data_IF_593961505093
#
_entry.id   IF_593961505093
#
_cell.length_a   1.000
_cell.length_b   1.000
_cell.length_c   1.000
_cell.angle_alpha   90.00
_cell.angle_beta   90.00
_cell.angle_gamma   90.00
#
_symmetry.space_group_name_H-M   'P 1'
#
loop_
_entity.id
_entity.type
_entity.pdbx_description
1 polymer ?
#
# COMPACT_ATOMS: atom_id res chain seq x y z
N UNK A 1 17.07 -22.76 -5.17
CA UNK A 1 17.82 -22.03 -4.25
C UNK A 1 16.80 -20.53 -4.20
N UNK A 2 16.49 -20.42 -3.37
CA UNK A 2 15.72 -18.87 -3.28
C UNK A 2 16.29 -17.51 -3.68
N UNK A 3 17.09 -17.56 -3.97
CA UNK A 3 17.76 -16.40 -4.96
C UNK A 3 17.50 -16.38 -6.75
N UNK A 4 17.39 -17.71 -6.88
CA UNK A 4 17.58 -18.20 -7.98
C UNK A 4 15.65 -17.98 -8.41
N UNK A 5 15.03 -18.50 -7.28
CA UNK A 5 13.34 -18.42 -7.25
C UNK A 5 13.36 -16.87 -7.56
N UNK A 6 13.61 -15.99 -6.53
CA UNK A 6 13.85 -14.18 -6.44
C UNK A 6 14.10 -13.57 -7.46
N UNK A 7 15.40 -14.31 -8.09
CA UNK A 7 15.30 -13.15 -9.58
C UNK A 7 14.77 -13.65 -10.64
N UNK A 8 13.93 -15.03 -10.87
CA UNK A 8 12.90 -15.48 -12.09
C UNK A 8 11.62 -14.56 -11.57
N UNK A 9 11.13 -14.75 -10.46
CA UNK A 9 9.77 -13.55 -9.88
C UNK A 9 10.10 -12.38 -10.24
N UNK A 10 11.25 -11.86 -10.49
CA UNK A 10 11.75 -9.91 -10.63
C UNK A 10 11.65 -10.21 -11.92
N UNK A 11 12.32 -10.85 -12.71
CA UNK A 11 12.25 -10.84 -13.97
C UNK A 11 10.84 -10.84 -14.74
N UNK A 12 9.92 -12.40 -14.52
CA UNK A 12 8.72 -12.42 -14.80
C UNK A 12 7.81 -11.09 -14.20
N UNK A 13 7.79 -10.70 -13.37
CA UNK A 13 6.70 -9.88 -12.60
C UNK A 13 7.38 -8.33 -12.70
N UNK A 14 8.19 -8.14 -13.04
CA UNK A 14 8.80 -6.59 -13.40
C UNK A 14 8.94 -6.06 -12.04
N UNK A 15 8.47 -6.95 -10.64
CA UNK A 15 8.63 -6.03 -9.63
C UNK A 15 9.59 -6.48 -9.40
N UNK A 16 10.50 -5.69 -8.67
CA UNK A 16 11.73 -5.17 -7.83
C UNK A 16 11.61 -4.73 -6.31
N UNK A 17 12.08 -5.66 -5.61
CA UNK A 17 11.84 -5.22 -3.79
C UNK A 17 12.41 -4.38 -3.58
N UNK A 18 11.86 -3.41 -3.18
CA UNK A 18 12.55 -2.13 -2.40
C UNK A 18 12.84 -2.77 -1.00
N UNK A 19 14.23 -1.88 -0.38
CA UNK A 19 14.86 -2.68 0.61
C UNK A 19 14.91 -1.24 1.81
N UNK A 20 14.88 -1.29 2.57
CA UNK A 20 14.43 0.01 3.74
C UNK A 20 15.43 -0.65 4.75
N UNK A 21 16.24 0.26 5.03
CA UNK A 21 16.79 -0.11 6.57
C UNK A 21 16.08 0.30 7.83
N UNK A 22 16.31 -0.47 8.99
CA UNK A 22 15.16 -0.06 9.85
C UNK A 22 16.00 -0.39 11.28
N UNK A 23 15.65 0.26 12.23
CA UNK A 23 16.04 -0.24 13.67
C UNK A 23 16.39 -1.79 14.10
N UNK A 24 17.06 -2.42 14.59
CA UNK A 24 17.21 -3.56 15.07
C UNK A 24 15.85 -4.12 15.77
N UNK A 25 15.10 -3.05 16.79
CA UNK A 25 14.33 -3.03 17.76
C UNK A 25 12.74 -2.76 17.13
N UNK A 26 12.85 -2.64 15.63
CA UNK A 26 11.60 -1.92 14.68
C UNK A 26 10.91 -0.87 15.06
N UNK A 27 11.75 -0.12 16.01
CA UNK A 27 11.22 1.65 16.23
C UNK A 27 10.88 2.27 15.14
N UNK A 28 12.03 2.27 14.20
CA UNK A 28 11.68 3.14 13.20
C UNK A 28 12.42 2.37 11.89
N UNK A 29 12.11 3.22 10.70
CA UNK A 29 12.59 3.11 9.64
C UNK A 29 13.73 3.77 9.31
N UNK A 30 15.07 4.02 8.63
CA UNK A 30 15.26 4.96 8.35
C UNK A 30 15.21 5.64 7.38
N UNK A 31 14.04 6.25 6.81
CA UNK A 31 13.81 6.39 5.29
C UNK A 31 13.02 8.17 6.01
N UNK A 32 12.78 9.12 4.63
CA UNK A 32 12.39 10.04 4.96
C UNK A 32 13.32 11.05 6.22
N UNK A 33 13.15 11.78 7.00
CA UNK A 33 13.45 12.30 7.72
C UNK A 33 14.65 11.74 8.76
N UNK A 34 14.53 10.53 8.18
CA UNK A 34 15.51 9.75 9.12
C UNK A 34 16.82 8.84 8.17
N UNK A 35 16.87 9.68 7.10
CA UNK A 35 17.21 8.58 5.88
C UNK A 35 18.80 8.89 6.14
N UNK A 36 19.35 10.09 7.05
CA UNK A 36 20.94 10.29 7.07
C UNK A 36 21.24 9.50 8.54
N UNK A 37 20.50 9.16 9.70
CA UNK A 37 20.47 9.00 10.90
C UNK A 37 21.22 7.34 11.22
N UNK A 38 22.71 7.50 11.74
CA UNK A 38 23.06 6.15 11.71
C UNK A 38 22.94 5.68 13.31
N UNK A 39 22.07 6.20 13.75
CA UNK A 39 21.73 6.01 14.78
C UNK A 39 19.70 5.97 15.17
N UNK A 40 19.47 4.72 15.54
CA UNK A 40 17.91 4.81 15.97
C UNK A 40 17.34 6.18 17.41
N UNK A 41 16.57 7.09 16.67
CA UNK A 41 15.99 8.30 17.21
C UNK A 41 15.98 7.77 19.02
N UNK A 42 15.24 6.70 19.35
CA UNK A 42 14.30 6.20 19.89
C UNK A 42 15.26 5.19 21.05
N UNK A 43 15.87 4.42 20.41
CA UNK A 43 16.44 3.09 20.94
C UNK A 43 18.04 3.39 21.34
N UNK A 44 18.83 4.49 20.17
CA UNK A 44 19.82 4.58 20.38
C UNK A 44 20.94 3.69 19.47
N UNK A 45 20.29 2.72 18.96
CA UNK A 45 20.71 1.38 18.75
C UNK A 45 21.54 1.68 16.96
N UNK A 46 23.06 1.59 16.92
CA UNK A 46 23.29 1.53 15.33
C UNK A 46 22.45 1.49 14.23
N UNK A 47 22.68 1.70 13.47
CA UNK A 47 22.20 1.44 12.07
C UNK A 47 22.56 0.04 11.52
N UNK A 48 24.11 0.06 11.74
CA UNK A 48 24.89 -0.46 10.79
C UNK A 48 25.02 -1.49 12.35
N UNK A 49 26.59 -2.30 11.62
CA UNK A 49 26.65 -3.67 11.98
C UNK A 49 28.22 -3.21 12.09
N UNK A 50 29.28 -4.02 12.59
CA UNK A 50 30.44 -3.94 12.35
C UNK A 50 31.36 -4.05 11.20
N UNK A 51 30.18 -4.96 10.01
CA UNK A 51 30.66 -5.30 8.50
C UNK A 51 30.10 -3.50 7.87
N UNK A 52 29.54 -2.77 8.24
CA UNK A 52 29.10 -1.64 7.54
C UNK A 52 27.55 -1.47 6.63
N UNK A 53 27.37 -2.78 7.24
CA UNK A 53 25.79 -3.25 6.66
C UNK A 53 24.90 -2.91 7.54
N UNK A 54 23.45 -2.71 6.86
CA UNK A 54 22.18 -2.59 8.13
C UNK A 54 21.76 -4.08 8.72
N UNK A 55 21.75 -3.56 10.15
CA UNK A 55 21.32 -5.01 10.97
C UNK A 55 20.21 -5.16 10.58
N UNK A 56 19.37 -4.52 9.93
CA UNK A 56 17.67 -5.36 9.30
C UNK A 56 17.40 -4.29 8.39
N UNK A 57 17.04 -5.12 7.92
CA UNK A 57 16.54 -4.68 6.13
C UNK A 57 14.99 -5.14 6.35
N UNK A 58 14.12 -4.12 6.08
CA UNK A 58 12.47 -4.72 5.55
C UNK A 58 12.53 -4.42 3.78
N UNK A 59 12.04 -5.70 3.13
CA UNK A 59 11.95 -5.69 1.82
C UNK A 59 10.24 -5.35 1.82
N UNK A 60 10.06 -4.48 0.83
CA UNK A 60 8.97 -3.89 0.51
C UNK A 60 8.71 -3.97 -0.94
N UNK A 61 7.62 -5.19 -1.35
CA UNK A 61 6.86 -4.98 -2.69
C UNK A 61 6.32 -3.66 -3.20
N UNK A 62 6.53 -2.63 -4.16
CA UNK A 62 5.94 -1.21 -4.87
C UNK A 62 4.65 -1.78 -4.62
N UNK A 63 3.95 -0.94 -4.23
CA UNK A 63 2.36 -0.87 -4.17
C UNK A 63 2.07 -0.96 -5.66
N UNK A 64 2.11 0.81 -6.20
CA UNK A 64 2.35 1.23 -7.36
C UNK A 64 2.50 -0.07 -8.79
N UNK A 65 3.47 -0.75 -8.34
CA UNK A 65 3.67 -1.74 -9.50
C UNK A 65 2.85 -3.11 -9.31
N UNK A 66 2.05 -3.31 -8.22
CA UNK A 66 1.62 -4.05 -7.79
C UNK A 66 -0.11 -3.75 -8.67
N UNK A 67 -0.18 -2.64 -8.20
CA UNK A 67 -1.68 -1.82 -8.88
C UNK A 67 -1.43 -2.16 -10.90
N UNK A 68 0.07 -1.66 -11.14
CA UNK A 68 0.01 -1.93 -12.51
C UNK A 68 0.37 -3.19 -12.99
N UNK A 69 0.60 -4.66 -12.06
CA UNK A 69 0.78 -5.47 -12.67
C UNK A 69 -0.91 -6.08 -12.86
N UNK A 70 -1.70 -5.38 -11.95
CA UNK A 70 -3.05 -5.90 -11.77
C UNK A 70 -3.90 -5.99 -13.11
N UNK A 71 -3.63 -4.34 -13.85
CA UNK A 71 -3.82 -3.92 -15.45
C UNK A 71 -3.05 -4.53 -16.18
N UNK A 72 -2.11 -5.07 -16.33
CA UNK A 72 -1.09 -5.89 -17.61
C UNK A 72 -1.47 -7.14 -18.31
N UNK A 73 -2.70 -7.77 -17.27
CA UNK A 73 -3.43 -8.51 -18.41
C UNK A 73 -5.13 -8.14 -18.43
N UNK A 74 -5.44 -8.35 -19.58
CA UNK A 74 -6.92 -8.06 -20.49
C UNK A 74 -7.90 -8.96 -19.28
N UNK A 75 -7.73 -9.75 -18.79
CA UNK A 75 -8.93 -9.91 -19.10
C UNK A 75 -8.79 -9.87 -16.72
N UNK A 76 -7.98 -9.60 -16.22
CA UNK A 76 -7.53 -8.63 -14.77
C UNK A 76 -8.35 -7.49 -15.00
N UNK A 77 -7.78 -6.82 -16.43
CA UNK A 77 -8.31 -5.02 -16.57
C UNK A 77 -9.69 -5.14 -16.71
N UNK A 78 -10.54 -6.12 -17.15
CA UNK A 78 -11.61 -5.99 -17.33
C UNK A 78 -12.11 -6.17 -15.86
N UNK A 79 -11.75 -7.38 -15.15
CA UNK A 79 -12.35 -7.08 -13.94
C UNK A 79 -12.62 -6.14 -12.85
N UNK A 80 -11.00 -5.64 -12.80
CA UNK A 80 -10.80 -4.39 -12.15
C UNK A 80 -11.52 -2.96 -12.37
N UNK A 81 -12.44 -3.30 -13.43
CA UNK A 81 -13.64 -2.32 -13.58
C UNK A 81 -14.75 -2.65 -13.02
N UNK A 82 -15.19 -3.45 -12.68
CA UNK A 82 -15.82 -3.82 -11.41
C UNK A 82 -17.02 -2.94 -10.96
N UNK A 83 -16.45 -1.64 -10.35
CA UNK A 83 -17.25 -0.87 -9.75
C UNK A 83 -18.07 0.54 -10.42
N UNK A 84 -17.24 0.42 -12.30
CA UNK A 84 -18.63 0.81 -13.22
C UNK A 84 -19.57 0.16 -13.63
N UNK A 85 -19.33 -1.40 -13.46
CA UNK A 85 -20.15 -2.57 -14.02
C UNK A 85 -21.45 -2.79 -13.01
N UNK A 86 -20.30 -2.67 -11.44
CA UNK A 86 -21.71 -2.47 -10.37
C UNK A 86 -22.77 -1.55 -11.02
N UNK A 87 -22.27 -0.14 -10.77
CA UNK A 87 -23.43 1.02 -11.07
C UNK A 87 -23.97 0.87 -11.82
N UNK A 88 -24.15 0.06 -13.23
CA UNK A 88 -25.05 -0.08 -14.00
C UNK A 88 -26.06 -1.09 -13.50
N UNK A 89 -26.23 -1.57 -12.54
CA UNK A 89 -27.34 -2.33 -11.86
C UNK A 89 -28.32 -1.83 -10.83
N UNK A 90 -27.69 -0.52 -10.20
CA UNK A 90 -28.40 0.47 -9.09
C UNK A 90 -29.71 0.61 -9.70
N UNK A 91 -30.86 -0.91 -9.82
CA UNK A 91 -32.10 -0.60 -9.47
C UNK A 91 -32.40 -1.00 -8.19
N UNK A 92 -31.72 -1.90 -7.85
CA UNK A 92 -32.11 -2.82 -6.64
C UNK A 92 -31.70 -2.35 -5.04
N UNK A 93 -33.28 -2.51 -4.22
CA UNK A 93 -32.84 -1.60 -3.14
C UNK A 93 -31.92 -2.52 -1.91
N UNK A 94 -31.48 -3.38 -2.35
CA UNK A 94 -30.63 -4.24 -1.04
C UNK A 94 -28.97 -3.20 -1.42
N UNK A 95 -28.48 -3.49 -0.56
CA UNK A 95 -27.13 -3.13 -0.27
C UNK A 95 -26.32 -4.10 -0.56
N UNK A 96 -25.74 -4.19 -1.70
CA UNK A 96 -24.47 -5.24 -2.31
C UNK A 96 -23.15 -4.96 -1.76
N UNK A 97 -22.92 -4.01 -2.03
CA UNK A 97 -21.48 -3.44 -1.97
C UNK A 97 -21.03 -2.10 -1.30
N UNK A 98 -19.81 -2.03 -1.29
CA UNK A 98 -19.43 -0.68 -0.58
C UNK A 98 -19.68 0.70 -1.72
N UNK A 99 -20.06 0.15 -2.88
CA UNK A 99 -20.53 1.23 -3.69
C UNK A 99 -22.04 1.47 -3.66
N UNK A 100 -22.88 0.67 -2.92
CA UNK A 100 -23.77 1.30 -2.73
C UNK A 100 -24.09 2.77 -1.68
N UNK A 101 -22.46 2.46 -0.64
CA UNK A 101 -22.78 3.06 0.44
C UNK A 101 -22.92 4.78 0.65
N UNK A 102 -23.20 5.58 0.97
CA UNK A 102 -23.80 6.67 0.72
C UNK A 102 -22.58 7.87 0.91
N UNK A 103 -20.99 7.40 1.60
CA UNK A 103 -20.15 7.91 1.11
C UNK A 103 -19.20 8.07 -0.24
N UNK A 104 -19.35 6.57 -0.78
CA UNK A 104 -18.80 6.33 -1.88
C UNK A 104 -19.07 7.03 -3.20
N UNK A 105 -20.90 7.38 -2.74
CA UNK A 105 -22.07 7.64 -3.76
C UNK A 105 -21.70 9.22 -3.90
N UNK A 106 -21.52 9.96 -2.58
CA UNK A 106 -21.11 11.31 -2.26
C UNK A 106 -19.67 11.82 -2.68
N UNK A 107 -18.41 11.18 -2.46
CA UNK A 107 -17.11 11.43 -3.29
C UNK A 107 -17.25 11.90 -4.50
N UNK A 108 -18.02 10.85 -4.98
CA UNK A 108 -18.27 11.20 -6.86
C UNK A 108 -18.75 12.47 -7.33
N UNK A 109 -19.48 13.03 -6.27
CA UNK A 109 -19.83 14.04 -6.50
C UNK A 109 -18.92 15.33 -6.43
N UNK A 110 -17.78 15.29 -5.27
CA UNK A 110 -16.40 15.66 -4.43
C UNK A 110 -15.42 15.95 -5.47
N UNK A 111 -14.74 16.73 -5.53
CA UNK A 111 -13.56 16.98 -6.75
C UNK A 111 -12.71 16.78 -5.86
N UNK A 112 -12.02 15.98 -6.32
CA UNK A 112 -10.28 15.22 -5.63
C UNK A 112 -9.30 16.51 -5.33
N UNK A 113 -9.04 16.53 -4.33
CA UNK A 113 -7.64 17.13 -3.62
C UNK A 113 -6.12 16.63 -3.01
N UNK A 114 -5.96 17.23 -3.49
CA UNK A 114 -4.14 16.86 -3.56
C UNK A 114 -3.18 17.74 -2.77
N UNK A 115 -2.60 17.52 -1.90
CA UNK A 115 -1.77 18.58 -1.24
C UNK A 115 -2.54 20.05 -0.83
N UNK A 116 -3.90 19.49 -1.04
CA UNK A 116 -4.38 21.12 -0.30
C UNK A 116 -5.08 21.58 -1.80
N UNK A 117 -4.71 20.87 -2.90
CA UNK A 117 -5.17 21.81 -3.95
C UNK A 117 -6.23 20.63 -4.58
N UNK A 118 -7.59 21.74 -5.07
CA UNK A 118 -8.44 21.46 -5.71
C UNK A 118 -8.18 20.55 -7.49
N UNK A 119 -8.79 19.50 -7.83
CA UNK A 119 -8.51 19.03 -8.77
C UNK A 119 -9.53 19.30 -10.07
N UNK A 120 -9.30 19.17 -11.27
CA UNK A 120 -10.27 19.70 -12.20
C UNK A 120 -11.65 18.57 -12.31
N UNK A 121 -11.35 17.03 -11.17
CA UNK A 121 -12.01 16.07 -11.95
C UNK A 121 -12.60 15.42 -10.40
N UNK A 122 -13.49 14.81 -10.60
CA UNK A 122 -14.36 14.23 -9.67
C UNK A 122 -13.40 12.73 -8.61
N UNK A 123 -13.71 12.57 -7.65
CA UNK A 123 -13.43 11.23 -7.49
C UNK A 123 -13.48 9.76 -7.93
N UNK A 124 -12.67 8.76 -8.77
CA UNK A 124 -13.59 7.65 -9.27
C UNK A 124 -14.35 8.52 -10.64
N UNK A 125 -13.96 9.57 -10.88
CA UNK A 125 -14.36 9.66 -12.45
C UNK A 125 -14.00 8.48 -13.54
N UNK A 126 -12.82 8.41 -13.60
CA UNK A 126 -12.45 7.12 -14.30
C UNK A 126 -12.86 6.03 -13.49
N UNK A 127 -13.48 5.02 -15.07
CA UNK A 127 -13.57 3.72 -14.64
C UNK A 127 -12.42 2.80 -14.56
N UNK A 128 -11.36 3.33 -14.48
CA UNK A 128 -9.91 2.78 -14.27
C UNK A 128 -9.58 3.02 -12.73
N UNK A 129 -10.16 4.21 -12.22
CA UNK A 129 -9.82 4.52 -11.16
C UNK A 129 -9.98 3.43 -10.00
N UNK A 130 -9.17 3.22 -8.65
CA UNK A 130 -9.07 1.89 -7.65
C UNK A 130 -9.36 2.56 -6.34
N UNK A 131 -10.38 2.04 -5.56
CA UNK A 131 -10.81 2.36 -4.01
C UNK A 131 -10.17 1.25 -3.61
N UNK A 132 -9.62 2.06 -2.47
CA UNK A 132 -8.63 1.28 -1.64
C UNK A 132 -8.92 1.78 -0.10
N UNK A 133 -9.35 0.22 0.64
CA UNK A 133 -9.68 0.59 1.71
C UNK A 133 -8.60 -0.03 2.57
N UNK A 134 -8.14 0.65 3.69
CA UNK A 134 -6.78 0.12 4.71
C UNK A 134 -7.92 -0.31 5.66
N UNK A 135 -7.94 -1.30 6.25
CA UNK A 135 -8.33 -1.78 7.52
C UNK A 135 -7.05 -1.89 8.52
N UNK A 136 -7.39 -1.52 9.69
CA UNK A 136 -5.91 -2.16 10.59
C UNK A 136 -6.55 -2.17 11.82
N UNK A 137 -6.46 -3.52 11.99
CA UNK A 137 -7.25 -3.92 13.45
C UNK A 137 -6.28 -3.34 14.60
N UNK A 138 -6.92 -3.00 15.41
CA UNK A 138 -6.01 -2.20 16.71
C UNK A 138 -4.85 -2.03 17.24
N UNK A 139 -4.46 -1.16 17.04
CA UNK A 139 -3.34 -1.40 17.85
C UNK A 139 -3.28 -1.58 19.47
N UNK A 140 -2.74 -2.29 19.95
CA UNK A 140 -3.22 -3.00 21.40
C UNK A 140 -2.48 -1.84 22.03
N UNK A 141 -3.31 -0.73 23.31
CA UNK A 141 -2.66 -0.10 23.47
C UNK A 141 -1.88 -0.39 24.79
N UNK A 142 -2.01 -1.71 25.29
CA UNK A 142 -1.55 -2.23 26.71
C UNK A 142 -0.31 -2.82 26.46
N UNK A 143 0.62 -1.83 27.01
CA UNK A 143 2.14 -3.01 27.55
C UNK A 143 2.11 -4.47 27.49
N UNK A 144 1.83 -5.15 26.84
CA UNK A 144 2.38 -6.56 27.49
C UNK A 144 1.52 -7.57 26.28
N UNK A 145 2.08 -8.50 24.80
CA UNK A 145 2.84 -9.36 25.10
C UNK A 145 3.63 -9.73 23.82
N UNK A 146 3.91 -11.12 23.50
CA UNK A 146 4.99 -11.79 22.48
C UNK A 146 4.68 -12.35 21.56
N UNK A 147 3.71 -12.25 20.87
CA UNK A 147 2.79 -12.85 19.99
C UNK A 147 2.06 -11.64 18.91
N UNK A 148 2.36 -11.41 17.74
CA UNK A 148 1.38 -10.54 16.41
C UNK A 148 0.77 -11.85 15.69
N UNK A 149 -0.80 -11.86 15.69
CA UNK A 149 -1.28 -12.51 14.75
C UNK A 149 -0.60 -11.96 13.35
#
# INVERSE_FOLDING_TARGET
SLKHAHTRLSKLSGIRPLRFDCCWNSCCCFTGKYSDLHNCPFCQLSRYGSNGKARKQFHYLPFTQRLASLYASRSNAMKMRYRTEQDRHAGDSAFNDYTDGCHYRGLRTERVVIDGQEQTFVYFSDGRDVALALSADGVCPFRNRRVTC
#
